data_IF_130151707473
#
_entry.id   IF_130151707473
#
_cell.length_a   1.000
_cell.length_b   1.000
_cell.length_c   1.000
_cell.angle_alpha   90.00
_cell.angle_beta   90.00
_cell.angle_gamma   90.00
#
_symmetry.space_group_name_H-M   'P 1'
#
loop_
_entity.id
_entity.type
_entity.pdbx_description
1 polymer ?
#
# COMPACT_ATOMS: atom_id res chain seq x y z
N UNK A 1 13.89 -45.39 20.58
CA UNK A 1 14.89 -45.08 21.06
C UNK A 1 15.83 -45.82 21.27
N UNK A 2 17.27 -45.78 20.83
CA UNK A 2 18.49 -46.27 20.65
C UNK A 2 19.47 -45.21 21.60
N UNK A 3 20.22 -45.86 22.24
CA UNK A 3 21.04 -44.71 22.79
C UNK A 3 22.54 -45.13 22.15
N UNK A 4 22.69 -44.83 21.08
CA UNK A 4 24.36 -45.05 20.82
C UNK A 4 25.25 -43.82 21.09
N UNK A 5 26.08 -44.56 22.39
CA UNK A 5 27.36 -43.60 22.45
C UNK A 5 28.62 -44.27 21.83
N UNK A 6 28.86 -43.12 21.66
CA UNK A 6 30.31 -42.87 20.91
C UNK A 6 31.37 -42.10 21.58
N UNK A 7 32.01 -42.49 22.81
CA UNK A 7 33.38 -41.80 23.45
C UNK A 7 34.24 -41.92 22.43
N UNK A 8 35.28 -41.06 21.47
CA UNK A 8 35.88 -41.31 20.94
C UNK A 8 37.44 -40.33 21.72
N UNK A 9 38.01 -40.08 22.33
CA UNK A 9 38.58 -39.07 22.89
C UNK A 9 40.13 -38.90 21.98
N UNK A 10 39.98 -37.53 22.21
CA UNK A 10 41.38 -36.46 22.25
C UNK A 10 42.41 -37.55 21.85
N UNK A 11 42.83 -36.64 20.30
CA UNK A 11 43.85 -36.74 20.08
C UNK A 11 44.21 -35.38 19.70
N UNK A 12 45.05 -34.27 20.28
CA UNK A 12 45.60 -33.00 20.03
C UNK A 12 46.76 -33.22 19.69
N UNK A 13 46.97 -32.64 18.16
CA UNK A 13 47.79 -32.61 17.32
C UNK A 13 48.17 -30.75 17.12
N UNK A 14 48.77 -30.42 18.23
CA UNK A 14 49.20 -28.82 18.23
C UNK A 14 50.27 -28.50 17.16
N UNK A 15 50.04 -28.52 16.45
CA UNK A 15 51.50 -27.91 14.95
C UNK A 15 51.08 -26.32 14.79
N UNK A 16 51.66 -25.73 15.42
CA UNK A 16 51.98 -24.16 15.20
C UNK A 16 53.10 -24.06 13.83
N UNK A 17 53.08 -23.94 12.85
CA UNK A 17 53.46 -23.46 11.53
C UNK A 17 53.17 -21.78 11.58
N UNK A 18 54.25 -20.88 11.84
CA UNK A 18 53.87 -19.47 11.06
C UNK A 18 54.35 -19.40 9.94
N UNK A 19 53.38 -19.34 8.69
CA UNK A 19 53.57 -18.99 7.56
C UNK A 19 52.49 -18.19 6.76
N UNK A 20 53.13 -16.99 7.10
CA UNK A 20 52.58 -15.32 6.61
C UNK A 20 52.54 -16.17 5.13
N UNK A 21 50.88 -15.89 4.55
CA UNK A 21 50.35 -15.82 3.23
C UNK A 21 49.77 -14.83 3.20
N UNK A 22 49.88 -13.72 2.74
CA UNK A 22 48.83 -12.33 2.48
C UNK A 22 47.63 -12.47 1.83
N UNK A 23 46.64 -13.37 2.15
CA UNK A 23 45.83 -13.13 1.01
C UNK A 23 44.90 -11.89 0.81
N UNK A 24 45.44 -11.46 -0.20
CA UNK A 24 44.68 -10.10 -1.10
C UNK A 24 43.09 -10.87 -0.97
N UNK A 25 42.05 -10.23 0.25
CA UNK A 25 41.03 -10.43 -0.46
C UNK A 25 40.75 -9.89 -1.33
N UNK A 26 39.32 -10.15 -2.02
CA UNK A 26 38.98 -9.47 -3.33
C UNK A 26 38.10 -8.31 -3.00
N UNK A 27 38.23 -6.66 -3.42
CA UNK A 27 37.18 -5.64 -3.05
C UNK A 27 36.44 -6.39 -2.41
N UNK A 28 35.79 -5.56 -1.46
CA UNK A 28 34.56 -5.89 -0.66
C UNK A 28 33.82 -5.13 -1.42
N UNK A 29 32.69 -5.30 -2.68
CA UNK A 29 31.95 -4.70 -3.18
C UNK A 29 31.09 -3.89 -1.92
N UNK A 30 31.58 -2.39 -2.14
CA UNK A 30 30.46 -1.72 -1.48
C UNK A 30 28.91 -2.25 -1.32
N UNK A 31 28.25 -3.20 -0.80
CA UNK A 31 26.96 -3.22 -1.09
C UNK A 31 26.30 -1.71 -0.77
N UNK A 32 26.73 -0.69 -1.39
CA UNK A 32 25.73 0.69 -0.94
C UNK A 32 24.40 0.52 -0.79
N UNK A 33 24.38 0.31 0.37
CA UNK A 33 22.97 0.23 1.01
C UNK A 33 22.36 1.85 0.53
N UNK A 34 21.84 1.10 -0.58
CA UNK A 34 21.60 2.25 -1.40
C UNK A 34 19.91 2.85 -0.47
N UNK A 35 19.90 3.65 0.05
CA UNK A 35 18.79 4.27 0.71
C UNK A 35 17.43 4.03 -0.15
N UNK A 36 16.82 3.61 0.50
CA UNK A 36 15.24 3.07 -0.64
C UNK A 36 14.58 4.96 -1.02
N UNK A 37 15.09 5.11 -2.47
CA UNK A 37 14.46 6.65 -2.13
C UNK A 37 12.70 6.56 -2.18
N UNK A 38 12.25 5.49 -2.64
CA UNK A 38 11.01 5.50 -2.59
C UNK A 38 10.29 3.84 -1.84
N UNK A 39 8.82 3.66 -0.58
CA UNK A 39 8.62 2.71 -0.57
C UNK A 39 8.10 1.48 -1.80
N UNK A 40 7.99 2.18 -3.12
CA UNK A 40 7.92 1.16 -3.68
C UNK A 40 9.09 0.39 -4.42
N UNK A 41 10.51 1.06 -4.21
CA UNK A 41 11.55 0.54 -4.05
C UNK A 41 11.73 -0.76 -3.02
N UNK A 42 11.34 -0.59 -1.91
CA UNK A 42 11.39 -1.81 -1.09
C UNK A 42 10.44 -2.75 -1.34
N UNK A 43 9.20 -2.51 -2.19
CA UNK A 43 8.45 -3.56 -2.63
C UNK A 43 9.36 -4.39 -3.68
N UNK A 44 9.19 -3.33 -4.77
CA UNK A 44 10.57 -4.23 -5.97
C UNK A 44 11.79 -5.06 -5.82
N UNK A 45 12.67 -4.63 -4.75
CA UNK A 45 13.46 -5.33 -3.89
C UNK A 45 12.84 -6.50 -3.43
N UNK A 46 11.94 -6.66 -2.88
CA UNK A 46 11.36 -7.73 -2.13
C UNK A 46 10.35 -8.29 -2.76
N UNK A 47 10.68 -8.54 -4.39
CA UNK A 47 9.79 -9.36 -5.23
C UNK A 47 8.13 -8.75 -5.04
N UNK A 48 7.69 -8.23 -4.94
CA UNK A 48 6.62 -7.44 -4.37
C UNK A 48 5.90 -6.43 -5.43
N UNK A 49 4.81 -6.68 -6.05
CA UNK A 49 4.62 -5.61 -6.88
C UNK A 49 4.47 -4.20 -6.15
N UNK A 50 4.74 -3.25 -7.16
CA UNK A 50 4.41 -1.78 -6.63
C UNK A 50 3.34 -1.53 -5.94
N UNK A 51 2.22 -1.77 -6.82
CA UNK A 51 0.90 -1.19 -7.21
C UNK A 51 0.49 -1.93 -5.76
N UNK A 52 0.66 -2.63 -4.94
CA UNK A 52 0.48 -2.89 -3.60
C UNK A 52 -0.31 -1.76 -2.95
N UNK A 53 0.69 -0.83 -2.35
CA UNK A 53 0.15 0.84 -2.07
C UNK A 53 0.13 1.73 -2.96
N UNK A 54 -1.60 2.34 -2.49
CA UNK A 54 -1.87 3.65 -3.14
C UNK A 54 -0.81 4.63 -3.75
N UNK A 55 -0.51 5.25 -4.41
CA UNK A 55 -0.04 6.80 -4.34
C UNK A 55 -0.08 7.13 -3.23
N UNK A 56 0.80 8.47 -2.88
CA UNK A 56 0.57 9.75 -1.98
C UNK A 56 0.89 8.94 -0.48
N UNK A 57 2.18 8.52 -0.74
CA UNK A 57 3.20 7.84 0.46
C UNK A 57 3.91 9.33 0.94
N UNK A 58 3.36 10.22 1.67
CA UNK A 58 3.64 11.06 2.49
C UNK A 58 5.40 11.11 3.05
N UNK A 59 5.38 9.92 3.83
CA UNK A 59 7.33 9.26 4.40
C UNK A 59 6.62 8.35 4.92
N UNK A 60 7.92 7.52 4.84
CA UNK A 60 7.64 6.07 5.32
C UNK A 60 9.27 5.55 6.31
N UNK A 61 9.43 4.86 7.25
CA UNK A 61 10.53 4.59 7.63
C UNK A 61 10.70 2.95 7.45
N UNK A 62 11.59 2.15 7.35
CA UNK A 62 11.85 0.76 7.57
C UNK A 62 13.41 0.37 8.07
N UNK A 63 13.49 -0.49 8.78
CA UNK A 63 14.26 -0.71 9.11
C UNK A 63 14.83 -1.96 9.04
N UNK A 64 16.25 -1.96 7.57
CA UNK A 64 16.47 -2.77 7.38
C UNK A 64 16.87 -4.06 7.58
N UNK A 65 17.02 -4.57 8.96
CA UNK A 65 17.74 -5.66 9.39
C UNK A 65 16.46 -6.39 10.13
N UNK A 66 14.82 -5.65 10.24
CA UNK A 66 13.92 -6.60 11.12
C UNK A 66 12.74 -7.00 9.74
N UNK A 67 13.31 -5.42 8.69
CA UNK A 67 12.19 -5.49 7.62
C UNK A 67 11.04 -4.56 7.85
N UNK A 68 10.57 -4.92 9.61
CA UNK A 68 9.28 -3.71 9.97
C UNK A 68 9.81 -2.06 9.31
N UNK A 69 7.93 -1.89 8.62
CA UNK A 69 7.97 -0.29 8.53
C UNK A 69 6.76 -0.04 8.34
N UNK A 70 6.99 1.35 8.48
CA UNK A 70 5.68 2.04 9.22
C UNK A 70 5.36 3.40 7.71
N UNK A 71 4.15 3.57 7.05
CA UNK A 71 4.23 4.14 5.95
C UNK A 71 2.62 4.93 6.56
N UNK A 72 2.59 5.89 6.01
CA UNK A 72 2.08 7.67 6.03
C UNK A 72 1.51 7.75 4.78
N UNK A 73 0.17 7.69 4.46
CA UNK A 73 -0.54 8.27 3.14
C UNK A 73 -0.69 10.02 3.33
N UNK A 74 -0.83 10.85 2.68
CA UNK A 74 -1.02 12.15 2.25
C UNK A 74 -2.47 12.57 2.76
N UNK A 75 -3.18 11.89 2.72
CA UNK A 75 -4.76 11.52 3.28
C UNK A 75 -5.11 11.61 4.61
N UNK A 76 -5.42 12.35 5.36
CA UNK A 76 -6.11 12.05 6.72
C UNK A 76 -7.09 11.25 6.85
N UNK A 77 -8.34 10.90 5.52
CA UNK A 77 -8.95 10.05 5.55
C UNK A 77 -8.15 8.40 5.15
N UNK A 78 -9.10 7.27 5.85
CA UNK A 78 -8.69 6.71 4.85
C UNK A 78 -9.71 6.46 3.28
N UNK A 79 -8.89 5.74 2.49
CA UNK A 79 -9.24 5.48 1.30
C UNK A 79 -9.08 3.98 1.16
N UNK A 80 -10.27 4.08 0.11
CA UNK A 80 -10.81 3.04 -0.59
C UNK A 80 -10.64 2.92 -1.92
N UNK A 81 -9.76 2.17 -2.64
CA UNK A 81 -9.54 1.63 -3.60
C UNK A 81 -10.05 0.31 -4.19
N UNK A 82 -11.08 0.19 -5.50
CA UNK A 82 -11.02 -1.12 -6.60
C UNK A 82 -10.38 -1.77 -7.03
N UNK A 83 -10.07 -2.83 -6.69
CA UNK A 83 -9.42 -3.80 -7.86
C UNK A 83 -10.32 -4.56 -8.30
N UNK A 84 -10.32 -6.20 -7.98
CA UNK A 84 -11.36 -7.04 -8.26
C UNK A 84 -12.17 -6.63 -7.36
N UNK A 85 -12.06 -6.57 -5.95
CA UNK A 85 -12.79 -6.06 -4.88
C UNK A 85 -12.17 -4.57 -4.04
N UNK A 86 -12.65 -3.55 -3.40
CA UNK A 86 -12.99 -2.90 -2.59
C UNK A 86 -11.52 -3.14 -1.44
N UNK A 87 -10.34 -2.15 -1.45
CA UNK A 87 -9.72 -2.83 -0.31
C UNK A 87 -9.10 -1.35 -0.33
N UNK A 88 -9.30 -0.80 0.94
CA UNK A 88 -9.41 0.25 2.37
C UNK A 88 -8.14 0.30 2.53
N UNK A 89 -7.42 1.58 2.68
CA UNK A 89 -5.89 1.80 3.26
C UNK A 89 -6.55 2.63 4.37
N UNK A 90 -5.55 2.25 5.50
CA UNK A 90 -5.94 3.90 6.43
C UNK A 90 -4.67 4.90 6.54
N UNK A 91 -4.83 5.89 7.28
CA UNK A 91 -3.61 6.68 6.68
C UNK A 91 -2.07 6.34 7.63
N UNK A 92 -2.31 5.62 8.41
CA UNK A 92 -1.22 4.70 8.71
C UNK A 92 -1.21 3.33 9.12
N UNK A 93 -0.14 2.82 7.75
CA UNK A 93 -0.17 1.30 7.77
C UNK A 93 1.47 0.65 8.25
N UNK A 94 1.30 -0.29 8.89
CA UNK A 94 2.18 -1.06 9.64
C UNK A 94 2.72 -2.13 9.35
N UNK A 95 3.83 -3.18 9.08
CA UNK A 95 4.01 -4.57 8.79
C UNK A 95 5.83 -4.74 8.67
N UNK A 96 5.96 -5.88 8.42
CA UNK A 96 6.75 -6.13 8.32
C UNK A 96 7.09 -6.85 7.00
N UNK A 97 8.23 -6.74 5.83
CA UNK A 97 8.59 -7.08 4.37
C UNK A 97 9.65 -8.30 3.94
N UNK A 98 9.42 -9.13 4.03
CA UNK A 98 10.20 -10.45 3.25
C UNK A 98 10.26 -10.53 1.81
N UNK A 99 10.93 -11.41 1.22
CA UNK A 99 10.67 -11.74 0.36
C UNK A 99 9.56 -11.98 -0.20
N UNK A 100 8.73 -11.65 -1.37
CA UNK A 100 7.79 -12.46 -1.89
C UNK A 100 6.35 -12.07 -0.47
N UNK A 101 6.68 -11.41 0.81
CA UNK A 101 5.50 -11.14 1.65
C UNK A 101 5.36 -10.18 2.12
N UNK A 102 4.69 -9.89 2.53
CA UNK A 102 4.63 -8.64 3.68
C UNK A 102 3.97 -9.25 4.98
N UNK A 103 3.80 -9.11 6.04
CA UNK A 103 3.51 -9.68 7.42
C UNK A 103 3.34 -9.02 8.46
N UNK A 104 2.47 -9.32 9.42
CA UNK A 104 1.74 -8.81 10.67
C UNK A 104 1.26 -6.80 9.86
N UNK A 105 0.44 -6.73 8.95
CA UNK A 105 0.10 -5.59 8.31
C UNK A 105 -1.37 -5.50 9.38
N UNK A 106 -1.10 -3.78 9.70
CA UNK A 106 -2.35 -3.23 9.71
C UNK A 106 -2.66 -1.91 9.34
N UNK A 107 -3.54 -1.34 9.00
CA UNK A 107 -4.36 -0.25 8.42
C UNK A 107 -4.73 -1.08 6.84
N UNK A 108 -4.34 -2.21 6.67
CA UNK A 108 -4.98 -2.62 5.45
C UNK A 108 -6.69 -3.20 5.77
N UNK A 109 -7.31 -3.16 4.79
CA UNK A 109 -8.85 -4.34 4.78
C UNK A 109 -9.74 -4.39 3.65
N UNK A 110 -9.64 -5.52 3.39
CA UNK A 110 -10.75 -6.15 1.75
C UNK A 110 -12.08 -6.13 2.29
N UNK A 111 -12.89 -5.42 1.62
CA UNK A 111 -14.62 -6.00 1.30
C UNK A 111 -14.94 -6.82 1.35
N UNK A 112 -16.14 -7.87 2.08
CA UNK A 112 -15.99 -9.09 1.65
C UNK A 112 -17.94 -9.50 2.62
N UNK A 113 -18.79 -9.78 1.64
CA UNK A 113 -19.76 -9.59 2.07
C UNK A 113 -20.38 -7.93 2.56
N UNK A 114 -20.12 -7.17 2.39
CA UNK A 114 -20.32 -5.76 2.59
C UNK A 114 -19.54 -5.14 4.18
N UNK A 115 -18.82 -6.40 4.59
CA UNK A 115 -18.01 -6.40 5.75
C UNK A 115 -16.48 -5.83 5.58
N UNK A 116 -15.67 -4.93 6.75
CA UNK A 116 -14.35 -4.76 6.09
C UNK A 116 -13.27 -5.93 7.14
N UNK A 117 -12.82 -6.67 6.14
CA UNK A 117 -11.96 -7.51 6.97
C UNK A 117 -10.42 -6.94 6.79
N UNK A 118 -9.39 -7.08 8.02
CA UNK A 118 -8.20 -6.63 8.17
C UNK A 118 -7.38 -7.54 7.78
N UNK A 119 -6.23 -7.45 6.33
CA UNK A 119 -5.68 -8.23 6.22
C UNK A 119 -4.22 -8.14 7.19
N UNK A 120 -4.03 -9.46 7.26
CA UNK A 120 -3.15 -9.55 8.39
C UNK A 120 -1.56 -9.96 7.30
N UNK A 121 -1.57 -10.51 6.33
CA UNK A 121 -0.44 -11.37 5.54
C UNK A 121 -1.02 -10.75 3.80
N UNK A 122 0.17 -10.79 2.99
CA UNK A 122 -0.22 -10.47 1.46
C UNK A 122 1.33 -11.16 0.95
N UNK A 123 1.08 -12.05 0.41
CA UNK A 123 2.35 -13.00 -0.47
C UNK A 123 1.85 -13.08 -1.92
N UNK A 124 2.94 -13.51 -2.18
CA UNK A 124 3.00 -14.04 -4.16
C UNK A 124 3.50 -15.47 -3.93
N UNK A 125 3.31 -16.22 -4.68
CA UNK A 125 3.96 -17.47 -4.93
C UNK A 125 5.48 -16.99 -6.08
N UNK A 126 6.61 -18.11 -5.27
CA UNK A 126 7.59 -18.43 -5.60
C UNK A 126 7.77 -19.81 -6.25
N UNK A 127 8.59 -20.22 -7.60
CA UNK A 127 8.30 -19.03 -8.59
C UNK A 127 6.48 -18.26 -8.89
N UNK A 128 6.41 -17.10 -9.26
CA UNK A 128 4.93 -16.88 -9.70
C UNK A 128 4.11 -17.31 -10.68
N UNK A 129 3.18 -17.91 -10.06
CA UNK A 129 2.10 -18.70 -10.24
C UNK A 129 0.94 -16.85 -11.37
N UNK A 130 1.08 -15.81 -11.25
CA UNK A 130 0.22 -14.56 -11.55
C UNK A 130 -0.96 -14.25 -10.25
N UNK A 131 -0.64 -15.47 -9.12
CA UNK A 131 -1.93 -14.96 -8.08
C UNK A 131 -1.09 -14.16 -7.04
N UNK A 132 -2.04 -13.37 -6.36
CA UNK A 132 -1.13 -12.62 -4.87
C UNK A 132 -2.59 -13.26 -3.83
N UNK A 133 -1.76 -13.28 -2.67
CA UNK A 133 -3.21 -13.63 -1.86
C UNK A 133 -3.22 -12.74 -0.87
N UNK A 134 -4.15 -12.66 -0.13
CA UNK A 134 -4.51 -11.78 0.66
C UNK A 134 -4.75 -12.20 2.22
N UNK A 135 -4.34 -12.61 3.43
CA UNK A 135 -4.77 -13.45 4.25
C UNK A 135 -5.19 -12.36 5.47
N UNK A 136 -7.00 -12.63 5.58
CA UNK A 136 -7.76 -12.20 6.63
C UNK A 136 -8.00 -13.18 7.53
N UNK A 137 -6.93 -14.13 7.79
CA UNK A 137 -6.93 -14.65 9.53
C UNK A 137 -7.02 -15.82 9.05
N UNK A 138 -8.59 -16.46 9.11
CA UNK A 138 -9.39 -17.98 8.76
C UNK A 138 -9.30 -18.18 7.48
N UNK A 139 -9.22 -17.51 6.44
CA UNK A 139 -9.21 -17.25 5.10
C UNK A 139 -8.75 -16.33 4.04
N UNK A 140 -7.93 -16.93 3.08
CA UNK A 140 -7.00 -15.93 2.03
C UNK A 140 -7.91 -15.83 0.82
N UNK A 141 -7.67 -14.28 0.50
CA UNK A 141 -8.60 -14.07 -0.73
C UNK A 141 -7.15 -13.94 -1.49
N UNK A 142 -7.94 -13.93 -2.92
CA UNK A 142 -6.73 -14.38 -4.26
C UNK A 142 -7.32 -13.60 -4.64
N UNK A 143 -6.03 -12.48 -5.49
CA UNK A 143 -6.45 -11.96 -6.73
C UNK A 143 -5.43 -12.11 -7.61
N UNK A 144 -5.67 -11.55 -9.10
CA UNK A 144 -4.51 -11.68 -10.22
C UNK A 144 -3.40 -10.26 -9.37
N UNK A 145 -2.65 -11.05 -9.82
CA UNK A 145 -1.20 -9.86 -9.86
C UNK A 145 -1.27 -8.79 -10.92
N UNK A 146 -1.94 -9.11 -11.86
CA UNK A 146 -2.22 -7.55 -13.11
C UNK A 146 -2.66 -6.77 -12.29
N UNK A 147 -3.33 -6.63 -11.45
CA UNK A 147 -4.59 -5.78 -10.62
C UNK A 147 -3.34 -4.43 -9.89
N UNK A 148 -1.97 -5.22 -9.33
CA UNK A 148 -1.27 -4.56 -8.60
C UNK A 148 -0.04 -4.42 -9.44
N UNK A 149 0.11 -3.97 -10.59
CA UNK A 149 1.32 -3.70 -11.64
C UNK A 149 1.79 -2.27 -11.17
N UNK A 150 0.39 -1.08 -11.56
CA UNK A 150 0.15 -0.11 -10.84
C UNK A 150 -0.32 0.42 -9.91
N UNK A 151 0.99 1.66 -9.09
CA UNK A 151 -0.05 2.07 -7.98
C UNK A 151 -1.19 3.00 -8.68
N UNK A 152 -1.93 3.02 -7.47
CA UNK A 152 -3.55 3.62 -7.93
C UNK A 152 -3.71 4.64 -7.07
N UNK A 153 -4.06 6.19 -7.57
CA UNK A 153 -4.61 7.18 -7.02
C UNK A 153 -5.32 6.88 -5.79
N UNK A 154 -5.07 7.19 -5.00
CA UNK A 154 -6.00 7.22 -3.42
C UNK A 154 -6.69 8.57 -3.66
N UNK A 155 -7.74 8.81 -4.12
CA UNK A 155 -8.58 10.06 -4.08
C UNK A 155 -9.34 9.96 -3.31
N UNK A 156 -9.12 10.70 -2.02
CA UNK A 156 -10.21 10.48 -0.97
C UNK A 156 -11.54 11.08 -1.08
N UNK A 157 -11.31 11.80 -2.28
CA UNK A 157 -11.96 12.91 -2.48
C UNK A 157 -12.28 12.02 -4.31
N UNK A 158 -12.50 10.92 -4.30
CA UNK A 158 -13.38 10.25 -5.52
C UNK A 158 -14.65 10.25 -5.03
N UNK A 159 -15.32 11.14 -5.67
CA UNK A 159 -16.95 10.92 -6.04
C UNK A 159 -17.30 10.04 -6.16
N UNK A 160 -19.20 9.92 -5.67
CA UNK A 160 -20.29 8.96 -5.96
C UNK A 160 -20.26 8.93 -7.40
N UNK A 161 -19.61 7.63 -8.03
CA UNK A 161 -20.53 7.65 -9.30
C UNK A 161 -20.95 6.78 -9.39
N UNK A 162 -23.21 7.60 -8.91
CA UNK A 162 -23.98 7.11 -9.64
C UNK A 162 -24.36 8.77 -9.95
N UNK A 163 -23.87 9.34 -10.75
CA UNK A 163 -25.07 10.01 -12.07
C UNK A 163 -25.91 11.40 -11.21
N UNK A 164 -25.03 12.02 -10.22
CA UNK A 164 -25.56 13.49 -9.06
C UNK A 164 -24.86 14.09 -9.34
N UNK A 165 -24.82 15.47 -10.03
CA UNK A 165 -24.47 16.79 -9.66
C UNK A 165 -24.33 17.06 -8.64
N UNK A 166 -23.11 17.46 -7.95
CA UNK A 166 -23.20 18.42 -6.65
C UNK A 166 -22.03 19.90 -7.28
N UNK A 167 -23.13 20.80 -6.84
CA UNK A 167 -21.95 22.05 -6.76
C UNK A 167 -20.92 21.84 -5.72
N UNK A 168 -19.55 22.21 -6.26
CA UNK A 168 -18.69 22.93 -5.78
C UNK A 168 -18.52 23.82 -5.27
N UNK A 169 -18.91 24.53 -3.86
CA UNK A 169 -18.39 26.03 -3.61
C UNK A 169 -17.09 26.06 -3.10
N UNK A 170 -16.22 27.02 -3.41
CA UNK A 170 -15.12 27.10 -2.62
C UNK A 170 -15.18 28.49 -2.10
N UNK A 171 -14.79 27.88 -0.33
CA UNK A 171 -15.28 29.30 0.53
C UNK A 171 -14.38 29.42 0.75
N UNK A 172 -13.47 31.12 1.06
CA UNK A 172 -12.01 31.37 1.70
C UNK A 172 -12.41 31.37 3.37
N UNK A 173 -11.74 31.62 4.13
CA UNK A 173 -11.01 31.67 5.68
C UNK A 173 -11.99 32.85 5.63
N UNK A 174 -13.03 33.58 5.31
CA UNK A 174 -13.98 34.46 5.59
C UNK A 174 -15.31 33.86 4.83
N UNK A 175 -15.69 32.88 4.44
CA UNK A 175 -16.77 32.32 4.59
C UNK A 175 -17.58 33.07 3.24
N UNK A 176 -16.82 33.48 2.20
CA UNK A 176 -17.14 34.22 0.85
C UNK A 176 -16.94 33.27 -0.53
N UNK A 177 -17.45 33.77 -1.25
CA UNK A 177 -17.89 32.02 -2.76
C UNK A 177 -17.01 33.58 -3.36
N UNK A 178 -15.83 32.47 -4.13
CA UNK A 178 -14.84 33.24 -4.78
C UNK A 178 -14.69 33.51 -6.21
N UNK A 179 -15.60 32.50 -7.29
CA UNK A 179 -15.86 32.25 -8.30
C UNK A 179 -17.25 31.41 -8.97
N UNK A 180 -18.26 32.04 -9.38
CA UNK A 180 -19.12 31.28 -9.82
C UNK A 180 -19.43 31.20 -11.18
N UNK A 181 -19.01 29.51 -11.95
CA UNK A 181 -19.07 29.05 -13.41
C UNK A 181 -20.42 28.74 -13.71
N UNK A 182 -21.19 29.13 -12.56
CA UNK A 182 -22.88 28.55 -13.11
C UNK A 182 -23.57 29.31 -13.32
N UNK A 183 -23.62 30.34 -13.68
CA UNK A 183 -24.15 31.97 -14.40
C UNK A 183 -25.36 31.18 -15.64
N UNK A 184 -25.32 29.75 -15.81
CA UNK A 184 -26.38 28.98 -16.80
C UNK A 184 -27.14 28.79 -16.23
N UNK A 185 -27.27 28.66 -14.53
CA UNK A 185 -28.30 27.76 -14.35
C UNK A 185 -29.18 28.69 -13.46
N UNK A 186 -28.95 29.79 -12.74
CA UNK A 186 -29.80 30.53 -12.23
C UNK A 186 -30.47 31.24 -13.28
N UNK A 187 -29.89 31.15 -14.89
CA UNK A 187 -30.28 32.22 -15.91
C UNK A 187 -32.13 30.77 -16.50
N UNK A 188 -32.03 29.85 -15.90
CA UNK A 188 -32.47 28.72 -16.29
C UNK A 188 -33.76 28.77 -15.22
N UNK A 189 -33.29 28.93 -13.89
CA UNK A 189 -34.55 29.41 -12.95
C UNK A 189 -34.93 30.40 -12.91
N UNK A 190 -34.88 31.30 -13.04
CA UNK A 190 -35.50 33.00 -13.24
C UNK A 190 -36.48 32.95 -14.80
N UNK A 191 -36.28 31.77 -15.79
CA UNK A 191 -36.92 31.60 -16.80
C UNK A 191 -38.36 30.45 -15.99
N UNK A 192 -37.92 29.72 -15.31
CA UNK A 192 -39.29 28.33 -14.77
C UNK A 192 -39.96 29.18 -13.59
N UNK A 193 -40.05 30.22 -12.89
CA UNK A 193 -40.15 30.82 -11.69
C UNK A 193 -41.43 31.78 -12.88
N UNK A 194 -40.68 32.50 -13.90
CA UNK A 194 -41.81 33.38 -14.58
C UNK A 194 -42.83 33.04 -15.73
N UNK A 195 -42.13 31.48 -15.79
CA UNK A 195 -43.27 30.35 -17.21
C UNK A 195 -44.63 30.03 -15.76
N UNK A 196 -44.03 29.95 -14.58
CA UNK A 196 -45.40 29.50 -13.80
C UNK A 196 -46.24 31.07 -13.05
N UNK A 197 -45.82 31.62 -12.85
CA UNK A 197 -46.55 33.15 -12.61
C UNK A 197 -47.53 33.52 -13.42
N UNK A 198 -46.86 33.26 -14.59
CA UNK A 198 -47.64 33.41 -15.58
C UNK A 198 -48.82 32.56 -16.15
N UNK A 199 -49.38 31.22 -15.46
CA UNK A 199 -50.61 30.62 -15.50
C UNK A 199 -51.38 30.76 -13.99
N UNK A 200 -50.41 31.19 -13.11
CA UNK A 200 -51.51 31.41 -11.81
C UNK A 200 -52.58 32.47 -12.20
N UNK A 201 -52.27 33.41 -13.87
CA UNK A 201 -53.31 34.69 -13.35
C UNK A 201 -54.08 34.58 -14.38
N UNK A 202 -53.96 33.22 -15.11
CA UNK A 202 -55.40 33.14 -16.88
C UNK A 202 -56.68 31.97 -16.00
#
# INVERSE_FOLDING_TARGET
MAPCKYKISFLIILTLTVASAEQISPPVDSHSSRSATSFYDVLKSNGLPIGLFPKGISNFTIDRASGRFELHLLSPSPCDTKFETRVRYEWNITGSVNYGKIANLSGVATQELFLWLPVKNIQVDIPSSGLIYFDVGVISKQFSLSFFETPRDCNAMAKVDSGESYDVVLLDNLGRIVEDRSRNYVRNLDKSFKDEELRAVS
#
